data_IF_280157636849
#
_entry.id   IF_280157636849
#
_cell.length_a   1.000
_cell.length_b   1.000
_cell.length_c   1.000
_cell.angle_alpha   90.00
_cell.angle_beta   90.00
_cell.angle_gamma   90.00
#
_symmetry.space_group_name_H-M   'P 1'
#
loop_
_entity.id
_entity.type
_entity.pdbx_description
1 polymer ?
#
# COMPACT_ATOMS: atom_id res chain seq x y z
N UNK A 1 22.74 -2.88 0.47
CA UNK A 1 21.52 -3.01 -0.24
C UNK A 1 20.55 -2.39 -0.14
N UNK A 2 20.62 -1.05 -0.51
CA UNK A 2 19.51 0.45 -0.31
C UNK A 2 18.85 0.25 -1.51
N UNK A 3 18.91 -0.21 -2.72
CA UNK A 3 18.24 0.70 -3.94
C UNK A 3 17.16 -0.43 -4.31
N UNK A 4 16.99 -1.73 -3.68
CA UNK A 4 15.83 -2.15 -4.36
C UNK A 4 14.67 -2.13 -3.40
N UNK A 5 14.85 -1.92 -2.09
CA UNK A 5 13.43 -1.22 -1.23
C UNK A 5 12.82 0.20 -2.27
N UNK A 6 13.58 1.24 -2.18
CA UNK A 6 13.50 2.28 -2.90
C UNK A 6 12.59 1.91 -3.86
N UNK A 7 12.99 1.37 -4.48
CA UNK A 7 12.42 0.55 -6.23
C UNK A 7 10.98 -0.04 -5.73
N UNK A 8 10.95 -0.49 -4.95
CA UNK A 8 9.80 -1.84 -4.82
C UNK A 8 8.53 -0.67 -4.51
N UNK A 9 9.02 0.36 -3.51
CA UNK A 9 7.96 1.15 -3.23
C UNK A 9 7.51 2.62 -4.25
N UNK A 10 8.73 3.06 -5.24
CA UNK A 10 8.12 3.36 -6.08
C UNK A 10 7.10 2.96 -7.21
N UNK A 11 7.04 1.51 -7.54
CA UNK A 11 6.21 0.69 -8.22
C UNK A 11 4.66 0.61 -7.68
N UNK A 12 5.44 -0.04 -6.11
CA UNK A 12 3.97 -0.87 -5.89
C UNK A 12 3.21 0.63 -5.06
N UNK A 13 3.50 1.42 -4.78
CA UNK A 13 2.72 2.61 -4.04
C UNK A 13 2.00 2.82 -4.88
N UNK A 14 1.88 3.99 -6.16
CA UNK A 14 0.83 4.08 -6.89
C UNK A 14 0.46 2.87 -7.93
N UNK A 15 0.37 1.81 -7.38
CA UNK A 15 -0.30 0.02 -8.30
C UNK A 15 -1.13 0.46 -7.13
N UNK A 16 -0.78 0.65 -5.70
CA UNK A 16 -2.29 0.33 -4.87
C UNK A 16 -2.94 1.11 -4.90
N UNK A 17 -2.45 2.67 -5.24
CA UNK A 17 -3.49 3.73 -5.18
C UNK A 17 -4.46 3.79 -6.48
N UNK A 18 -3.74 2.86 -8.08
CA UNK A 18 -4.81 2.86 -8.45
C UNK A 18 -6.03 1.88 -8.34
N UNK A 19 -5.43 0.37 -7.52
CA UNK A 19 -6.44 -0.31 -7.13
C UNK A 19 -7.39 0.20 -5.81
N UNK A 20 -7.04 1.47 -5.48
CA UNK A 20 -7.55 2.09 -4.11
C UNK A 20 -8.79 2.92 -5.42
N UNK A 21 -8.01 3.87 -5.95
CA UNK A 21 -9.32 4.50 -6.63
C UNK A 21 -10.16 4.09 -7.81
N UNK A 22 -9.89 2.75 -8.27
CA UNK A 22 -10.48 2.00 -8.86
C UNK A 22 -11.90 1.26 -8.37
N UNK A 23 -11.39 0.48 -7.29
CA UNK A 23 -13.00 -0.70 -6.69
C UNK A 23 -12.86 0.51 -5.73
N UNK A 24 -12.78 1.83 -5.03
CA UNK A 24 -13.15 2.66 -3.74
C UNK A 24 -14.14 3.90 -4.52
N UNK A 25 -13.60 4.28 -6.04
CA UNK A 25 -13.74 5.49 -6.35
C UNK A 25 -13.35 6.55 -5.54
N UNK A 26 -12.28 6.31 -4.90
CA UNK A 26 -11.03 8.07 -4.28
C UNK A 26 -10.16 8.00 -5.27
N UNK A 27 -10.02 9.93 -5.05
CA UNK A 27 -9.53 10.33 -5.82
C UNK A 27 -7.76 9.81 -5.15
N UNK A 28 -6.47 10.46 -6.22
CA UNK A 28 -5.29 10.05 -6.38
C UNK A 28 -4.93 10.62 -4.60
N UNK A 29 -5.27 11.98 -4.28
CA UNK A 29 -4.79 12.34 -3.08
C UNK A 29 -5.19 11.66 -1.58
N UNK A 30 -7.06 11.05 -1.99
CA UNK A 30 -7.68 9.62 -0.86
C UNK A 30 -7.28 8.67 -0.63
N UNK A 31 -6.29 8.23 -1.93
CA UNK A 31 -5.90 6.72 -1.69
C UNK A 31 -4.30 6.81 -1.45
N UNK A 32 -3.86 8.13 -1.77
CA UNK A 32 -1.78 7.87 -0.84
C UNK A 32 -2.21 8.51 0.20
N UNK A 33 -3.37 9.00 0.68
CA UNK A 33 -3.45 8.60 2.49
C UNK A 33 -4.16 8.09 2.96
N UNK A 34 -4.97 7.15 2.23
CA UNK A 34 -5.08 5.83 2.91
C UNK A 34 -3.97 4.92 3.56
N UNK A 35 -3.14 5.18 1.87
CA UNK A 35 -1.89 4.21 1.98
C UNK A 35 -1.09 4.76 3.18
N UNK A 36 -0.67 6.00 3.53
CA UNK A 36 0.07 6.46 4.34
C UNK A 36 -0.20 6.23 5.51
N UNK A 37 -1.65 6.48 6.25
CA UNK A 37 -2.14 6.19 7.02
C UNK A 37 -2.38 5.06 7.84
N UNK A 38 -2.33 3.97 6.73
CA UNK A 38 -2.49 2.54 7.09
C UNK A 38 -1.28 1.87 8.26
N UNK A 39 -1.72 1.10 8.85
CA UNK A 39 -0.78 0.66 9.57
C UNK A 39 0.23 -0.62 8.82
N UNK A 40 -0.29 -0.46 7.41
CA UNK A 40 0.58 -1.30 6.24
C UNK A 40 2.05 -0.02 5.98
N UNK A 41 1.87 1.08 6.29
CA UNK A 41 3.01 2.48 6.01
C UNK A 41 4.27 2.03 6.21
N UNK A 42 4.19 1.66 7.64
CA UNK A 42 5.70 1.29 8.73
C UNK A 42 6.39 0.17 8.01
N UNK A 43 5.14 -0.72 7.68
CA UNK A 43 5.49 -2.16 7.45
C UNK A 43 6.18 -2.56 5.63
N UNK A 44 5.71 -1.51 4.97
CA UNK A 44 6.73 -1.69 3.74
C UNK A 44 7.79 -0.20 4.17
N UNK A 45 8.44 -0.26 5.36
CA UNK A 45 9.70 0.23 5.86
C UNK A 45 10.28 -0.71 6.20
N UNK A 46 10.25 -2.04 6.87
CA UNK A 46 10.61 -2.39 7.67
C UNK A 46 11.09 -4.10 6.46
N UNK A 47 12.23 -4.28 6.32
CA UNK A 47 13.05 -4.92 5.87
C UNK A 47 12.45 -6.38 5.80
N UNK A 48 12.73 -6.36 7.48
CA UNK A 48 12.65 -8.16 8.00
C UNK A 48 11.02 -8.42 8.01
N UNK A 49 10.05 -8.08 7.68
CA UNK A 49 8.52 -8.38 7.24
C UNK A 49 8.33 -9.14 6.23
N UNK A 50 9.55 -8.93 4.85
CA UNK A 50 9.30 -9.34 3.73
C UNK A 50 8.27 -9.15 2.73
N UNK A 51 7.38 -7.68 3.09
CA UNK A 51 6.56 -7.41 2.05
C UNK A 51 7.08 -6.92 0.49
N UNK A 52 7.99 -6.53 0.35
CA UNK A 52 8.87 -6.59 -0.95
C UNK A 52 8.87 -7.31 -1.55
N UNK A 53 8.49 -8.86 -1.62
CA UNK A 53 8.49 -9.66 -2.85
C UNK A 53 7.41 -9.89 -3.14
N UNK A 54 5.57 -9.37 -2.24
CA UNK A 54 4.96 -9.26 -2.59
C UNK A 54 3.64 -8.32 -3.54
N UNK A 55 2.77 -8.83 -3.90
CA UNK A 55 2.32 -8.17 -5.42
C UNK A 55 1.41 -6.87 -4.75
N UNK A 56 1.06 -5.63 -5.77
CA UNK A 56 -0.01 -4.44 -5.31
C UNK A 56 -1.24 -5.17 -4.97
N UNK A 57 -1.48 -5.91 -5.53
CA UNK A 57 -2.94 -6.75 -5.02
C UNK A 57 -2.94 -7.19 -3.55
N UNK A 58 -1.89 -8.03 -3.20
CA UNK A 58 -1.84 -8.53 -1.79
C UNK A 58 -1.65 -7.05 -1.09
N UNK A 59 -0.84 -5.96 -1.24
CA UNK A 59 -0.96 -4.88 0.00
C UNK A 59 -2.48 -4.38 -0.21
N UNK A 60 -2.82 -4.08 -1.20
CA UNK A 60 -3.88 -3.64 -1.32
C UNK A 60 -5.04 -4.20 -0.49
N UNK A 61 -5.12 -5.75 -0.71
CA UNK A 61 -6.27 -6.35 0.11
C UNK A 61 -5.57 -6.18 1.68
N UNK A 62 -4.62 -6.03 2.28
CA UNK A 62 -3.95 -5.74 3.66
C UNK A 62 -5.18 -4.23 4.25
N UNK A 63 -4.71 -3.15 3.04
CA UNK A 63 -4.93 -1.84 3.35
C UNK A 63 -6.52 -1.88 3.52
N UNK A 64 -7.49 -2.77 2.52
CA UNK A 64 -8.40 -2.88 2.22
C UNK A 64 -9.14 -3.73 3.29
N UNK A 65 -8.89 -4.68 3.58
CA UNK A 65 -9.38 -5.76 4.94
C UNK A 65 -9.28 -4.64 6.34
N UNK A 66 -8.34 -3.51 6.75
CA UNK A 66 -8.22 -2.94 7.86
C UNK A 66 -8.84 -1.79 7.51
N UNK A 67 -9.44 -1.44 6.81
CA UNK A 67 -10.59 -0.10 6.22
C UNK A 67 -12.18 -0.79 7.00
N UNK A 68 -12.05 -2.12 7.10
CA UNK A 68 -13.40 -2.52 7.59
C UNK A 68 -13.71 -2.50 9.05
N UNK A 69 -13.07 -1.52 9.84
CA UNK A 69 -13.85 -0.72 11.41
C UNK A 69 -14.10 0.30 10.93
N UNK A 70 -15.56 0.70 10.40
CA UNK A 70 -16.14 1.33 10.77
C UNK A 70 -17.57 1.66 9.68
N UNK A 71 -18.56 0.76 10.36
CA UNK A 71 -20.12 0.63 9.42
C UNK A 71 -20.79 1.01 10.84
#
# INVERSE_FOLDING_TARGET
>A
MADTHHLVKTILIPQVAELLMKDKGLSEDEALNAIYTSPIAPLLEDDSMGLYGQSALYIYSLISSQDFVDS
#
